data_IF_917645850718
#
_entry.id   IF_917645850718
#
_cell.length_a   1.000
_cell.length_b   1.000
_cell.length_c   1.000
_cell.angle_alpha   90.00
_cell.angle_beta   90.00
_cell.angle_gamma   90.00
#
_symmetry.space_group_name_H-M   'P 1'
#
loop_
_entity.id
_entity.type
_entity.pdbx_description
1 polymer ?
#
# COMPACT_ATOMS: atom_id res chain seq x y z
N UNK A 1 -5.56 -3.11 -3.90
CA UNK A 1 -5.99 -4.55 -4.44
C UNK A 1 -6.99 -4.88 -4.66
N UNK A 2 -7.92 -5.02 -3.68
CA UNK A 2 -9.19 -5.06 -3.77
C UNK A 2 -10.21 -4.57 -4.72
N UNK A 3 -9.60 -3.06 -4.89
CA UNK A 3 -10.73 -2.56 -6.04
C UNK A 3 -10.21 -2.38 -7.16
N UNK A 4 -9.17 -2.87 -7.53
CA UNK A 4 -8.66 -3.71 -8.52
C UNK A 4 -9.30 -4.40 -9.35
N UNK A 5 -9.99 -5.29 -8.57
CA UNK A 5 -10.92 -6.50 -8.89
C UNK A 5 -12.23 -5.83 -9.45
N UNK A 6 -12.65 -4.85 -9.16
CA UNK A 6 -13.74 -4.20 -9.49
C UNK A 6 -13.84 -3.16 -10.60
N UNK A 7 -12.19 -2.70 -10.77
CA UNK A 7 -12.35 -1.51 -11.83
C UNK A 7 -10.80 -2.69 -12.74
N UNK A 8 -10.61 -3.19 -13.54
CA UNK A 8 -9.57 -3.79 -13.91
C UNK A 8 -9.27 -2.88 -14.54
N UNK A 9 -8.75 -1.56 -14.82
CA UNK A 9 -7.88 -0.53 -15.78
C UNK A 9 -7.30 -0.22 -14.73
N UNK A 10 -7.65 -0.17 -13.54
CA UNK A 10 -7.57 1.00 -12.18
C UNK A 10 -5.52 0.97 -12.10
N UNK A 11 -5.40 -0.25 -12.25
CA UNK A 11 -3.71 -0.31 -12.30
C UNK A 11 -2.64 0.49 -13.43
N UNK A 12 -3.52 0.90 -14.59
CA UNK A 12 -3.35 1.13 -15.98
C UNK A 12 -3.34 3.05 -15.35
N UNK A 13 -4.29 3.13 -14.69
CA UNK A 13 -4.49 4.54 -14.70
C UNK A 13 -3.03 5.59 -14.03
N UNK A 14 -3.30 6.69 -14.36
CA UNK A 14 -2.12 7.57 -14.11
C UNK A 14 -2.59 8.53 -12.79
N UNK A 15 -1.65 8.87 -11.63
CA UNK A 15 -2.08 9.62 -10.81
C UNK A 15 -0.99 11.26 -11.09
N UNK A 16 -0.82 12.14 -10.94
CA UNK A 16 -0.03 13.12 -11.24
C UNK A 16 0.22 13.63 -9.76
N UNK A 17 1.71 13.50 -9.75
CA UNK A 17 2.57 13.83 -8.07
C UNK A 17 2.50 15.40 -7.96
N UNK A 18 1.48 16.11 -7.25
CA UNK A 18 1.42 17.36 -6.80
C UNK A 18 2.19 18.03 -5.87
N UNK A 19 3.08 17.06 -4.68
CA UNK A 19 3.82 17.61 -3.76
C UNK A 19 4.72 15.66 -3.42
N UNK A 20 5.48 16.56 -3.12
CA UNK A 20 6.62 15.17 -2.40
C UNK A 20 6.49 15.46 -1.02
N UNK A 21 5.86 14.48 -0.33
CA UNK A 21 5.49 14.26 1.41
C UNK A 21 6.67 14.52 2.12
N UNK A 22 6.34 15.34 3.01
CA UNK A 22 7.54 15.85 4.35
C UNK A 22 8.70 15.45 5.00
N UNK A 23 7.82 13.86 5.22
CA UNK A 23 8.98 12.99 5.76
C UNK A 23 10.15 12.25 4.67
N UNK A 24 9.37 12.22 3.77
CA UNK A 24 10.13 11.76 2.33
C UNK A 24 12.22 12.36 2.63
N UNK A 25 12.02 12.71 3.38
CA UNK A 25 13.74 13.67 4.11
C UNK A 25 14.14 13.36 5.22
N UNK A 26 13.29 12.75 5.75
CA UNK A 26 13.78 12.72 7.82
C UNK A 26 14.52 11.31 8.31
N UNK A 27 14.13 9.74 7.17
CA UNK A 27 13.96 8.58 7.96
C UNK A 27 15.25 7.54 7.10
N UNK A 28 16.08 7.52 7.79
CA UNK A 28 17.23 6.34 7.51
C UNK A 28 16.33 5.33 6.92
N UNK A 29 16.01 5.03 5.90
CA UNK A 29 16.20 3.08 4.90
C UNK A 29 15.05 4.33 3.57
N UNK A 30 16.69 4.73 2.74
CA UNK A 30 16.15 5.57 1.59
C UNK A 30 15.10 4.99 0.46
N UNK A 31 14.34 6.31 0.20
CA UNK A 31 14.14 6.55 -1.20
C UNK A 31 14.80 7.57 -2.12
N UNK A 32 16.32 7.18 -3.00
CA UNK A 32 16.42 7.81 -4.06
C UNK A 32 15.32 8.66 -4.48
N UNK A 33 14.66 9.67 -4.30
CA UNK A 33 13.35 10.29 -5.12
C UNK A 33 12.99 10.19 -6.21
N UNK A 34 12.69 9.33 -6.80
CA UNK A 34 12.10 8.89 -8.35
C UNK A 34 11.26 9.55 -8.47
N UNK A 35 10.53 9.60 -8.05
CA UNK A 35 8.92 10.52 -8.13
C UNK A 35 9.48 12.23 -8.52
N UNK A 36 8.46 12.54 -9.06
CA UNK A 36 8.87 14.33 -9.60
C UNK A 36 7.37 14.61 -9.88
N UNK A 37 7.26 15.86 -9.00
CA UNK A 37 6.42 16.75 -8.94
C UNK A 37 6.22 17.19 -10.45
N UNK A 38 4.99 17.15 -10.63
CA UNK A 38 4.44 17.31 -12.54
C UNK A 38 4.22 16.12 -13.37
N UNK A 39 5.34 15.02 -12.75
CA UNK A 39 4.88 13.96 -13.60
C UNK A 39 3.53 13.12 -13.01
N UNK A 40 3.23 12.41 -14.17
CA UNK A 40 2.38 10.90 -13.87
C UNK A 40 3.00 9.78 -13.45
N UNK A 41 2.43 9.24 -12.94
CA UNK A 41 3.04 8.08 -12.82
C UNK A 41 1.51 6.73 -12.67
N UNK A 42 1.54 5.53 -13.50
CA UNK A 42 0.45 4.86 -13.36
C UNK A 42 0.21 4.14 -11.89
N UNK A 43 -0.99 3.18 -11.57
CA UNK A 43 -1.16 3.07 -10.03
C UNK A 43 -0.37 1.94 -9.68
N UNK A 44 0.35 1.22 -11.00
CA UNK A 44 1.12 -0.05 -10.67
C UNK A 44 2.77 0.69 -10.09
N UNK A 45 3.04 1.52 -10.83
CA UNK A 45 4.59 2.28 -10.47
C UNK A 45 4.50 2.63 -9.12
N UNK A 46 2.92 3.38 -8.62
CA UNK A 46 3.05 3.83 -7.43
C UNK A 46 3.24 2.78 -5.71
N UNK A 47 2.34 1.60 -7.05
CA UNK A 47 2.05 0.34 -5.74
C UNK A 47 3.46 -0.06 -5.51
N UNK A 48 4.44 -0.35 -6.40
CA UNK A 48 5.83 -0.72 -6.68
C UNK A 48 6.93 0.43 -5.93
N UNK A 49 6.92 1.85 -5.99
CA UNK A 49 7.16 2.50 -5.24
C UNK A 49 6.58 2.52 -3.11
N UNK A 50 5.86 2.49 -3.12
CA UNK A 50 5.23 2.21 -1.85
C UNK A 50 5.59 0.74 -1.38
N UNK A 51 5.40 -0.67 -2.07
CA UNK A 51 5.25 -1.60 -1.51
C UNK A 51 6.71 -1.68 -1.21
N UNK A 52 7.42 -1.86 -2.12
CA UNK A 52 9.26 -2.13 -2.55
C UNK A 52 10.06 -0.91 -1.95
N UNK A 53 10.23 0.06 -2.24
CA UNK A 53 10.87 1.33 -1.71
C UNK A 53 10.27 1.91 0.01
N UNK A 54 9.31 1.75 0.06
CA UNK A 54 8.66 2.15 1.34
C UNK A 54 7.85 3.66 1.28
N UNK A 55 7.78 3.98 -0.08
CA UNK A 55 8.07 5.94 -0.48
C UNK A 55 6.38 6.32 -0.29
N UNK A 56 6.63 7.25 0.64
CA UNK A 56 5.65 8.09 1.19
C UNK A 56 4.91 8.77 0.73
N UNK A 57 5.16 9.57 -0.43
CA UNK A 57 4.73 10.12 -1.64
C UNK A 57 3.74 9.17 -2.35
N UNK A 58 4.41 8.01 -2.51
CA UNK A 58 3.22 7.35 -3.73
C UNK A 58 2.10 6.90 -3.06
N UNK A 59 2.35 6.66 -1.11
CA UNK A 59 1.53 5.75 -0.38
C UNK A 59 0.46 6.83 -0.26
N UNK A 60 0.86 7.89 0.50
CA UNK A 60 -0.27 9.73 -0.02
C UNK A 60 -0.63 9.64 -1.28
N UNK A 61 -0.09 9.35 -2.54
CA UNK A 61 -0.89 9.57 -4.00
C UNK A 61 -1.79 8.75 -4.09
N UNK A 62 -1.68 7.18 -3.76
CA UNK A 62 -2.38 6.56 -4.08
C UNK A 62 -3.40 6.44 -2.93
N UNK A 63 -3.57 6.75 -1.76
CA UNK A 63 -4.41 6.59 -0.28
C UNK A 63 -5.00 7.84 -0.79
N UNK A 64 -5.15 8.79 -0.91
CA UNK A 64 -6.08 10.18 -1.61
C UNK A 64 -7.25 9.53 -2.88
N UNK A 65 -6.65 8.58 -3.44
CA UNK A 65 -7.42 8.08 -4.41
C UNK A 65 -8.77 7.27 -3.94
N UNK A 66 -8.37 6.26 -2.68
CA UNK A 66 -9.37 5.54 -2.13
C UNK A 66 -10.62 6.26 -1.67
N UNK A 67 -11.91 6.09 -2.24
CA UNK A 67 -12.89 6.38 -1.92
C UNK A 67 -12.88 6.07 -0.32
N UNK A 68 -13.21 6.71 0.86
CA UNK A 68 -13.13 6.27 2.12
C UNK A 68 -14.11 4.84 2.46
N UNK A 69 -15.47 5.07 1.53
CA UNK A 69 -16.43 3.90 1.76
C UNK A 69 -15.98 2.77 1.51
N UNK A 70 -15.31 2.93 0.59
CA UNK A 70 -14.28 1.18 -0.03
C UNK A 70 -13.14 1.04 1.19
N UNK A 71 -12.30 2.08 1.55
CA UNK A 71 -11.51 1.89 3.12
C UNK A 71 -12.22 1.38 4.19
N UNK A 72 -13.31 1.62 4.36
CA UNK A 72 -14.05 1.49 5.69
C UNK A 72 -14.61 0.21 5.75
N UNK A 73 -15.19 -0.22 4.35
CA UNK A 73 -15.52 -1.49 4.20
C UNK A 73 -14.66 -2.44 4.31
N UNK A 74 -13.81 -2.87 3.62
CA UNK A 74 -12.08 -3.22 3.54
C UNK A 74 -11.87 -3.78 4.71
N UNK A 75 -12.07 -2.43 5.67
CA UNK A 75 -11.62 -2.80 7.29
C UNK A 75 -12.73 -3.48 8.38
N UNK A 76 -14.06 -3.55 7.60
CA UNK A 76 -15.01 -3.88 8.15
C UNK A 76 -14.95 -5.67 7.98
N UNK A 77 -14.97 -5.59 6.54
CA UNK A 77 -14.95 -6.80 5.93
C UNK A 77 -13.53 -8.09 6.40
N UNK A 78 -12.39 -7.31 7.04
CA UNK A 78 -11.07 -7.93 7.51
C UNK A 78 -11.53 -7.98 9.01
N UNK A 79 -12.16 -7.24 10.06
CA UNK A 79 -12.18 -7.23 10.83
C UNK A 79 -11.23 -6.25 12.04
N UNK A 80 -10.71 -5.16 11.13
CA UNK A 80 -9.39 -4.76 11.21
C UNK A 80 -10.24 -3.29 11.86
N UNK A 81 -10.35 -2.57 12.94
CA UNK A 81 -10.23 -1.81 14.02
C UNK A 81 -9.35 -0.48 13.60
N UNK A 82 -9.31 0.46 12.33
CA UNK A 82 -8.55 1.56 12.41
C UNK A 82 -8.80 2.38 13.65
N UNK A 83 -8.20 3.02 14.50
CA UNK A 83 -8.43 3.94 14.92
C UNK A 83 -8.90 5.08 14.36
N UNK A 84 -9.78 5.69 14.80
CA UNK A 84 -10.65 6.81 14.41
C UNK A 84 -10.03 7.87 14.31
N UNK A 85 -10.20 9.14 13.45
CA UNK A 85 -9.41 10.28 13.10
C UNK A 85 -8.72 10.76 14.13
N UNK A 86 -9.12 11.20 15.25
CA UNK A 86 -7.51 11.40 16.54
C UNK A 86 -7.08 10.20 16.83
N UNK A 87 -6.72 9.49 16.39
CA UNK A 87 -5.27 8.20 17.17
C UNK A 87 -4.51 7.97 15.75
N UNK A 88 -3.52 9.33 15.31
CA UNK A 88 -2.75 8.48 14.45
C UNK A 88 -1.32 8.15 14.47
N UNK A 89 -1.50 6.72 15.46
CA UNK A 89 -0.83 5.71 15.57
C UNK A 89 -1.99 4.44 14.94
N UNK A 90 -1.80 4.25 13.46
CA UNK A 90 -2.41 3.27 13.47
C UNK A 90 -1.94 1.84 13.60
N UNK A 91 -1.70 0.90 15.26
CA UNK A 91 -0.83 0.29 15.64
C UNK A 91 -1.75 -0.92 14.94
N UNK A 92 -1.47 -2.13 14.73
CA UNK A 92 -1.22 -3.37 13.97
C UNK A 92 -0.80 -4.45 14.92
N UNK A 93 -1.46 -5.10 15.35
CA UNK A 93 -1.19 -6.34 16.10
C UNK A 93 -0.38 -7.14 15.74
N UNK A 94 -0.07 -8.25 16.50
CA UNK A 94 0.90 -9.57 15.41
C UNK A 94 0.04 -10.19 15.32
N UNK A 95 -1.00 -10.27 15.69
CA UNK A 95 -2.85 -11.49 15.18
C UNK A 95 -2.99 -10.91 13.80
N UNK A 96 -3.26 -9.09 13.86
CA UNK A 96 -3.63 -8.59 12.61
C UNK A 96 -3.06 -8.77 11.56
N UNK A 97 -1.34 -8.33 11.78
CA UNK A 97 -0.27 -8.87 10.88
C UNK A 97 -0.28 -10.21 10.13
N UNK A 98 -0.19 -11.15 11.11
CA UNK A 98 -0.82 -12.43 10.57
C UNK A 98 -1.28 -12.92 9.53
N UNK A 99 -2.39 -12.57 9.97
CA UNK A 99 -4.07 -12.74 9.17
C UNK A 99 -3.96 -11.98 7.94
N UNK A 100 -3.49 -10.82 8.11
CA UNK A 100 -3.43 -10.40 6.40
C UNK A 100 -2.19 -11.20 5.80
N UNK A 101 -1.09 -12.01 6.08
CA UNK A 101 -0.53 -12.84 4.99
C UNK A 101 -0.93 -14.04 4.83
N UNK A 102 -2.19 -14.48 5.84
CA UNK A 102 -2.65 -15.62 5.92
C UNK A 102 -3.79 -15.37 4.40
N UNK A 103 -4.61 -14.24 4.59
CA UNK A 103 -5.51 -13.98 3.72
C UNK A 103 -4.76 -14.17 2.23
N UNK A 104 -3.34 -13.23 1.95
CA UNK A 104 -2.79 -12.91 0.56
C UNK A 104 -2.73 -14.43 0.19
N UNK A 105 -1.95 -15.65 1.25
CA UNK A 105 -1.54 -16.66 0.94
C UNK A 105 -2.87 -17.85 0.28
N UNK A 106 -3.57 -17.88 1.45
CA UNK A 106 -5.11 -18.11 0.58
C UNK A 106 -6.17 -17.88 0.03
N UNK A 107 -5.78 -16.89 -1.04
CA UNK A 107 -6.77 -15.80 -1.60
C UNK A 107 -8.02 -15.73 -1.39
N UNK A 108 -7.61 -15.55 -0.05
CA UNK A 108 -9.71 -15.74 0.69
C UNK A 108 -10.45 -14.51 0.55
N UNK A 109 -9.52 -13.33 0.13
CA UNK A 109 -10.40 -12.32 0.46
C UNK A 109 -10.16 -11.39 -1.07
N UNK A 110 -8.62 -11.63 -1.61
CA UNK A 110 -8.78 -10.99 -3.13
C UNK A 110 -8.61 -12.62 -4.15
N UNK A 111 -8.90 -12.28 -4.98
CA UNK A 111 -8.82 -13.02 -6.07
C UNK A 111 -7.38 -13.64 -6.31
N UNK A 112 -7.40 -14.90 -6.69
CA UNK A 112 -5.66 -15.67 -6.89
C UNK A 112 -4.80 -14.39 -7.88
N UNK A 113 -5.26 -13.88 -8.68
CA UNK A 113 -4.10 -13.06 -9.31
C UNK A 113 -3.81 -11.37 -8.34
N UNK A 114 -4.91 -10.84 -7.78
CA UNK A 114 -4.42 -9.94 -6.85
C UNK A 114 -3.54 -10.22 -5.95
N UNK A 115 -3.88 -11.61 -5.35
CA UNK A 115 -2.84 -12.11 -4.09
C UNK A 115 -1.46 -12.28 -4.76
N UNK A 116 -1.42 -13.06 -5.85
CA UNK A 116 -0.21 -13.08 -6.59
C UNK A 116 0.61 -11.66 -7.31
N UNK A 117 0.17 -11.01 -7.50
CA UNK A 117 0.45 -9.48 -7.76
C UNK A 117 1.03 -8.93 -6.17
N UNK A 118 0.10 -9.04 -5.46
CA UNK A 118 0.48 -8.10 -4.10
C UNK A 118 1.97 -9.11 -3.22
N UNK A 119 1.78 -10.39 -3.35
CA UNK A 119 2.98 -11.39 -3.00
C UNK A 119 4.13 -10.89 -3.93
N UNK A 120 3.99 -10.96 -5.18
CA UNK A 120 5.02 -10.45 -6.07
C UNK A 120 5.89 -9.41 -5.30
N UNK A 121 4.98 -8.43 -4.96
CA UNK A 121 5.51 -6.92 -4.74
C UNK A 121 6.40 -6.91 -3.65
N UNK A 122 6.09 -7.82 -2.40
CA UNK A 122 6.52 -7.86 -1.13
C UNK A 122 7.52 -8.84 -1.36
N UNK A 123 7.99 -9.75 -2.20
CA UNK A 123 9.10 -10.43 -2.69
C UNK A 123 9.91 -9.47 -3.08
N UNK A 124 9.83 -8.19 -4.05
CA UNK A 124 11.07 -7.27 -3.98
C UNK A 124 11.68 -6.48 -3.00
N UNK A 125 11.58 -6.33 -2.13
CA UNK A 125 11.53 -5.76 -0.96
C UNK A 125 12.96 -5.96 -0.90
N UNK A 126 14.43 -4.80 -0.60
CA UNK A 126 15.57 -5.58 0.05
C UNK A 126 15.34 -5.07 1.38
N UNK A 127 14.70 -4.74 2.02
CA UNK A 127 14.66 -4.67 3.76
C UNK A 127 14.89 -5.78 4.23
N UNK A 128 16.20 -6.43 4.98
CA UNK A 128 16.55 -7.38 5.37
C UNK A 128 16.65 -7.60 6.96
N UNK A 129 16.54 -6.85 7.58
CA UNK A 129 16.25 -6.07 9.11
C UNK A 129 15.09 -6.62 9.86
N UNK A 130 14.28 -6.77 8.91
CA UNK A 130 12.72 -7.66 9.54
C UNK A 130 12.88 -8.77 10.45
N UNK A 131 12.00 -9.85 9.81
CA UNK A 131 11.92 -10.58 9.93
C UNK A 131 12.90 -12.25 10.47
N UNK A 132 14.62 -11.73 9.98
CA UNK A 132 15.13 -12.39 10.28
C UNK A 132 16.03 -12.78 11.72
N UNK A 133 16.13 -13.89 11.37
CA UNK A 133 16.79 -14.54 12.57
C UNK A 133 18.89 -14.04 12.65
#
# INVERSE_FOLDING_TARGET
>A
MKWSEEEPDLLNQTIKIEKIADSDGEKVFIPRNKLKVGQMYSVRDLLEEMMVNSNITATEALFKKIPYSFLTKVDTDLGVLLPGEEEIRASISLKEYSSFFRILYTASYLSPSSSQYALSLLTKTDFSDGIRK
#
